data_IF_805065703072
#
_entry.id   IF_805065703072
#
_cell.length_a   1.000
_cell.length_b   1.000
_cell.length_c   1.000
_cell.angle_alpha   90.00
_cell.angle_beta   90.00
_cell.angle_gamma   90.00
#
_symmetry.space_group_name_H-M   'P 1'
#
loop_
_entity.id
_entity.type
_entity.pdbx_description
1 polymer ?
#
# COMPACT_ATOMS: atom_id res chain seq x y z
N UNK A 1 19.78 11.48 10.76
CA UNK A 1 18.79 11.73 12.27
C UNK A 1 17.88 12.02 11.98
N UNK A 2 17.07 12.30 11.13
CA UNK A 2 15.36 12.38 10.87
C UNK A 2 14.70 11.07 10.25
N UNK A 3 16.15 9.85 9.68
CA UNK A 3 14.99 8.76 9.40
C UNK A 3 15.24 8.20 10.69
N UNK A 4 16.09 7.76 12.13
CA UNK A 4 15.94 7.08 13.10
C UNK A 4 14.70 7.20 13.54
N UNK A 5 14.48 9.08 13.98
CA UNK A 5 13.35 9.30 14.75
C UNK A 5 12.18 8.74 13.71
N UNK A 6 11.47 8.79 12.37
CA UNK A 6 10.80 8.52 11.49
C UNK A 6 10.55 6.68 11.79
N UNK A 7 11.43 6.01 12.03
CA UNK A 7 11.58 4.28 12.39
C UNK A 7 11.12 4.23 13.59
N UNK A 8 11.63 5.36 14.86
CA UNK A 8 11.17 5.30 16.11
C UNK A 8 9.69 5.09 16.14
N UNK A 9 8.87 6.56 15.53
CA UNK A 9 7.86 7.01 15.87
C UNK A 9 6.80 6.01 15.11
N UNK A 10 7.18 5.65 13.34
CA UNK A 10 6.77 4.22 13.44
C UNK A 10 6.49 2.32 14.55
N UNK A 11 7.75 2.30 14.71
CA UNK A 11 7.55 1.01 15.88
C UNK A 11 6.64 1.55 16.81
N UNK A 12 6.54 2.57 17.43
CA UNK A 12 5.99 2.95 18.40
C UNK A 12 4.34 3.00 18.52
N UNK A 13 4.09 3.36 16.74
CA UNK A 13 2.61 3.25 16.38
C UNK A 13 2.09 1.73 16.60
N UNK A 14 3.23 0.84 15.80
CA UNK A 14 2.77 -0.36 15.59
C UNK A 14 2.97 -1.33 17.07
N UNK A 15 3.46 -0.62 18.03
CA UNK A 15 3.54 -1.21 19.64
C UNK A 15 2.45 -1.11 19.93
N UNK A 16 1.52 0.40 20.11
CA UNK A 16 0.50 0.53 20.32
C UNK A 16 -0.79 -0.17 19.17
N UNK A 17 -0.06 -0.15 18.24
CA UNK A 17 -1.83 -1.37 17.66
C UNK A 17 -1.30 -2.63 18.05
N UNK A 18 -0.35 -3.19 17.94
CA UNK A 18 -0.46 -4.79 18.22
C UNK A 18 -0.76 -5.07 19.71
N UNK A 19 -0.35 -3.99 20.65
CA UNK A 19 -0.83 -3.94 22.16
C UNK A 19 -2.39 -3.75 22.28
N UNK A 20 -2.73 -3.32 21.35
CA UNK A 20 -4.65 -3.00 21.02
C UNK A 20 -5.34 -4.04 20.76
N UNK A 21 -4.42 -4.85 19.65
CA UNK A 21 -5.16 -5.74 19.29
C UNK A 21 -5.05 -7.33 20.20
N UNK A 22 -3.83 -7.55 20.90
CA UNK A 22 -3.91 -8.53 22.12
C UNK A 22 -5.07 -8.47 23.41
N UNK A 23 -5.05 -7.45 23.69
CA UNK A 23 -6.85 -7.04 24.46
C UNK A 23 -7.88 -7.40 23.93
N UNK A 24 -8.02 -7.57 22.90
CA UNK A 24 -9.75 -8.12 22.53
C UNK A 24 -9.49 -9.54 22.43
N UNK A 25 -10.62 -9.70 23.59
CA UNK A 25 -10.34 -11.50 24.25
C UNK A 25 -11.87 -12.11 22.73
N UNK A 26 -12.42 -11.53 21.63
CA UNK A 26 -13.04 -11.82 20.32
C UNK A 26 -12.47 -12.45 19.85
N UNK A 27 -11.06 -13.64 19.62
CA UNK A 27 -10.72 -13.95 18.49
C UNK A 27 -11.29 -15.24 18.79
N UNK A 28 -12.49 -15.50 17.80
CA UNK A 28 -12.80 -17.00 17.52
C UNK A 28 -11.93 -17.85 16.86
N UNK A 29 -11.63 -18.93 17.30
CA UNK A 29 -10.97 -19.95 16.88
C UNK A 29 -10.92 -20.39 15.45
N UNK A 30 -9.67 -20.31 14.08
CA UNK A 30 -10.15 -20.17 12.93
C UNK A 30 -10.44 -22.05 12.77
N UNK A 31 -11.71 -21.97 12.15
CA UNK A 31 -12.19 -23.33 11.79
C UNK A 31 -11.07 -23.76 10.53
N UNK A 32 -10.98 -25.44 10.46
CA UNK A 32 -10.39 -25.92 9.65
C UNK A 32 -10.51 -25.37 8.23
N UNK A 33 -11.94 -25.15 7.87
CA UNK A 33 -12.23 -24.89 6.32
C UNK A 33 -11.60 -23.86 6.04
N UNK A 34 -11.22 -22.88 6.80
CA UNK A 34 -10.90 -21.12 6.66
C UNK A 34 -9.52 -21.78 6.51
N UNK A 35 -8.49 -22.62 7.42
CA UNK A 35 -7.13 -23.03 7.17
C UNK A 35 -6.67 -23.61 5.84
N UNK A 36 -7.42 -24.42 5.06
CA UNK A 36 -7.70 -24.75 3.80
C UNK A 36 -7.79 -23.75 2.92
N UNK A 37 -8.42 -22.41 2.49
CA UNK A 37 -8.81 -21.86 2.06
C UNK A 37 -7.75 -20.33 1.68
N UNK A 38 -6.84 -20.79 2.92
CA UNK A 38 -5.83 -19.63 2.77
C UNK A 38 -5.74 -18.23 3.45
N UNK A 39 -5.49 -17.52 3.81
CA UNK A 39 -5.76 -15.88 4.86
C UNK A 39 -5.87 -15.23 3.54
N UNK A 40 -7.53 -15.35 3.61
CA UNK A 40 -8.38 -13.97 2.23
C UNK A 40 -8.09 -12.72 3.18
N UNK A 41 -7.54 -11.68 3.05
CA UNK A 41 -8.25 -10.81 3.91
C UNK A 41 -9.77 -10.43 3.92
N UNK A 42 -10.29 -10.57 4.83
CA UNK A 42 -11.95 -10.25 5.09
C UNK A 42 -11.76 -8.59 4.26
N UNK A 43 -13.08 -8.63 3.74
CA UNK A 43 -13.45 -7.21 2.69
C UNK A 43 -12.66 -5.71 3.56
N UNK A 44 -12.75 -5.75 5.00
CA UNK A 44 -12.15 -4.40 5.59
C UNK A 44 -10.56 -4.43 5.35
N UNK A 45 -9.81 -5.37 5.02
CA UNK A 45 -8.48 -5.19 4.80
C UNK A 45 -8.22 -5.41 3.10
N UNK A 46 -8.70 -5.22 2.52
CA UNK A 46 -8.09 -5.09 0.93
C UNK A 46 -8.07 -3.46 0.70
N UNK A 47 -9.03 -2.80 1.22
CA UNK A 47 -8.27 -0.95 0.85
C UNK A 47 -7.18 -0.81 1.37
N UNK A 48 -7.13 -1.05 2.78
CA UNK A 48 -5.62 -0.89 3.67
C UNK A 48 -4.83 -1.14 2.68
N UNK A 49 -4.71 -2.77 2.28
CA UNK A 49 -3.16 -3.03 1.28
C UNK A 49 -3.23 -2.14 0.34
N UNK A 50 -4.01 -1.42 -0.48
CA UNK A 50 -4.20 -1.13 -1.52
C UNK A 50 -3.60 0.43 -1.65
N UNK A 51 -4.46 0.58 -0.44
CA UNK A 51 -3.58 2.23 0.19
C UNK A 51 -2.24 2.31 0.90
N UNK A 52 -2.07 1.09 1.27
CA UNK A 52 -0.28 0.83 1.54
C UNK A 52 0.64 0.82 0.22
N UNK A 53 -0.20 0.10 -0.97
CA UNK A 53 0.94 0.33 -1.84
C UNK A 53 0.94 0.83 -2.91
N UNK A 54 -0.56 2.51 -2.65
CA UNK A 54 -0.47 3.78 -3.14
C UNK A 54 0.62 4.68 -2.53
N UNK A 55 0.84 4.59 -1.35
CA UNK A 55 1.37 5.19 -0.62
C UNK A 55 3.18 4.96 -0.60
N UNK A 56 3.43 3.76 -1.12
CA UNK A 56 4.69 3.06 -1.40
C UNK A 56 4.73 3.58 -2.57
N UNK A 57 3.91 3.14 -3.98
CA UNK A 57 4.43 3.65 -4.96
C UNK A 57 4.41 5.30 -4.94
N UNK A 58 3.71 6.45 -4.17
CA UNK A 58 3.87 8.24 -4.30
C UNK A 58 5.76 8.13 -3.05
N UNK A 59 5.64 7.12 -2.65
CA UNK A 59 7.26 7.70 -1.66
C UNK A 59 8.31 7.05 -2.56
N UNK A 60 7.95 5.88 -3.58
CA UNK A 60 9.06 5.52 -4.35
C UNK A 60 9.51 6.96 -5.22
N UNK A 61 8.03 7.86 -6.04
CA UNK A 61 8.23 8.69 -6.66
C UNK A 61 8.86 9.86 -6.52
N UNK A 62 8.70 9.92 -5.08
CA UNK A 62 9.20 11.11 -4.07
C UNK A 62 10.35 11.18 -4.51
N UNK A 63 11.02 9.79 -3.99
CA UNK A 63 12.56 9.52 -3.75
C UNK A 63 13.08 9.83 -5.43
N UNK A 64 12.61 9.04 -6.07
CA UNK A 64 13.21 9.10 -7.81
C UNK A 64 12.47 10.65 -7.91
N UNK A 65 12.11 11.99 -7.32
CA UNK A 65 12.16 12.88 -8.03
C UNK A 65 13.30 13.80 -7.50
N UNK A 66 14.35 13.03 -5.86
CA UNK A 66 15.14 13.71 -5.31
C UNK A 66 16.29 13.14 -6.04
N UNK A 67 16.28 12.00 -6.85
CA UNK A 67 16.87 11.38 -7.24
C UNK A 67 16.93 10.99 -8.19
N UNK A 68 17.11 11.27 -9.19
CA UNK A 68 16.41 10.53 -10.59
C UNK A 68 17.42 9.38 -10.93
N UNK A 69 17.19 7.95 -11.37
CA UNK A 69 17.75 7.28 -11.63
C UNK A 69 17.60 7.10 -13.72
N UNK A 70 19.15 7.05 -13.61
CA UNK A 70 19.44 6.72 -15.24
C UNK A 70 19.04 5.31 -15.37
N UNK A 71 19.01 4.85 -16.55
CA UNK A 71 18.43 3.70 -17.44
C UNK A 71 19.74 2.61 -17.60
N UNK A 72 20.71 1.86 -17.48
CA UNK A 72 19.06 1.00 -17.39
C UNK A 72 18.77 0.29 -15.86
N UNK A 73 17.24 0.45 -15.93
CA UNK A 73 16.58 -0.03 -15.07
C UNK A 73 16.48 -1.79 -15.01
N UNK A 74 16.58 -2.19 -13.51
CA UNK A 74 16.39 -3.43 -13.29
C UNK A 74 15.07 -4.05 -12.75
N UNK A 75 14.75 -5.18 -12.72
CA UNK A 75 13.51 -6.10 -12.41
C UNK A 75 12.27 -6.78 -13.14
N UNK A 76 11.17 -6.51 -12.92
CA UNK A 76 10.34 -7.28 -13.68
C UNK A 76 9.63 -5.35 -14.15
N UNK A 77 9.57 -4.47 -13.81
CA UNK A 77 8.67 -3.48 -13.80
C UNK A 77 9.97 -2.65 -14.92
N UNK A 78 11.15 -2.93 -14.95
CA UNK A 78 12.19 -2.46 -16.20
C UNK A 78 11.87 -1.88 -17.38
N UNK A 79 10.42 -2.57 -18.20
CA UNK A 79 10.41 -2.37 -19.29
C UNK A 79 9.31 -1.25 -19.23
N UNK A 80 8.57 -0.99 -18.30
CA UNK A 80 7.26 -0.03 -18.36
C UNK A 80 8.37 1.43 -17.81
N UNK A 81 9.66 1.39 -17.13
CA UNK A 81 10.61 2.04 -17.08
C UNK A 81 11.25 2.63 -18.00
N UNK A 82 11.76 2.43 -18.47
CA UNK A 82 12.17 1.86 -20.18
C UNK A 82 11.63 2.78 -20.98
N UNK A 83 10.22 2.37 -21.01
CA UNK A 83 9.51 3.01 -21.63
C UNK A 83 9.41 4.33 -21.50
N UNK A 84 8.65 4.57 -19.70
CA UNK A 84 8.43 5.96 -19.69
C UNK A 84 9.40 6.67 -19.74
N UNK A 85 10.48 6.79 -19.84
CA UNK A 85 11.90 7.35 -19.71
C UNK A 85 12.48 7.67 -21.21
N UNK A 86 11.74 7.09 -22.14
CA UNK A 86 11.74 7.18 -23.50
C UNK A 86 11.07 8.31 -24.44
N UNK A 87 9.49 8.35 -23.55
CA UNK A 87 8.33 9.71 -23.40
C UNK A 87 8.80 10.10 -23.16
N UNK A 88 8.88 10.46 -21.88
CA UNK A 88 8.87 11.77 -21.02
C UNK A 88 10.21 12.12 -20.48
N UNK A 89 10.93 11.50 -20.77
CA UNK A 89 12.86 11.71 -20.33
C UNK A 89 13.03 10.84 -19.05
N UNK A 90 13.59 11.57 -18.37
CA UNK A 90 14.08 11.66 -16.90
C UNK A 90 12.82 11.38 -15.80
N UNK A 91 12.01 12.21 -16.51
CA UNK A 91 10.77 12.20 -15.36
C UNK A 91 9.56 11.44 -15.42
N UNK A 92 9.88 9.87 -16.57
CA UNK A 92 9.52 9.05 -16.93
C UNK A 92 8.52 7.97 -15.81
N UNK A 93 9.90 7.46 -15.63
CA UNK A 93 9.78 6.84 -13.89
C UNK A 93 8.94 7.54 -12.86
N UNK A 94 9.28 8.61 -12.71
CA UNK A 94 8.11 9.49 -11.93
C UNK A 94 6.61 9.00 -12.09
N UNK A 95 6.60 9.68 -13.36
CA UNK A 95 5.31 9.86 -13.77
C UNK A 95 4.51 8.37 -14.48
N UNK A 96 5.15 7.11 -14.20
CA UNK A 96 4.61 5.96 -14.37
C UNK A 96 4.35 5.35 -12.75
N UNK A 97 5.19 5.83 -11.58
CA UNK A 97 5.12 5.34 -9.95
C UNK A 97 4.03 6.12 -9.80
N UNK A 98 3.67 7.21 -10.20
CA UNK A 98 2.16 8.53 -9.56
C UNK A 98 1.32 8.02 -10.36
N UNK A 99 1.04 7.25 -11.88
CA UNK A 99 -0.25 7.14 -11.86
C UNK A 99 -0.50 5.68 -11.56
N UNK A 100 0.78 4.32 -11.51
CA UNK A 100 -0.05 2.95 -10.36
C UNK A 100 -0.34 3.90 -9.39
N UNK A 101 0.37 4.02 -8.15
CA UNK A 101 -0.05 4.36 -6.91
C UNK A 101 -1.30 5.17 -6.74
N UNK A 102 -1.65 6.32 -8.27
CA UNK A 102 -3.11 7.17 -8.09
C UNK A 102 -4.03 5.64 -8.45
N UNK A 103 -3.85 4.77 -9.25
CA UNK A 103 -4.29 4.18 -9.61
C UNK A 103 -4.86 3.19 -8.07
N UNK A 104 -4.34 2.55 -7.67
CA UNK A 104 -4.22 2.10 -5.80
C UNK A 104 -4.99 3.13 -4.96
N UNK A 105 -4.76 4.28 -5.24
CA UNK A 105 -5.11 4.95 -4.32
C UNK A 105 -6.70 4.99 -4.44
N UNK A 106 -7.31 5.46 -5.78
CA UNK A 106 -8.57 5.86 -5.96
C UNK A 106 -9.56 4.55 -6.29
N UNK A 107 -8.78 3.14 -6.20
CA UNK A 107 -9.58 1.61 -5.86
C UNK A 107 -9.25 1.35 -4.80
N UNK A 108 -8.69 2.00 -3.75
CA UNK A 108 -8.75 2.18 -2.20
C UNK A 108 -9.89 2.83 -1.69
N UNK A 109 -10.38 4.06 -2.36
CA UNK A 109 -11.13 5.15 -2.12
C UNK A 109 -12.97 4.61 -2.35
N UNK A 110 -12.73 4.20 -3.50
CA UNK A 110 -13.81 3.30 -3.81
C UNK A 110 -14.20 2.08 -3.21
N UNK A 111 -13.07 1.65 -2.81
CA UNK A 111 -13.78 0.31 -2.02
C UNK A 111 -13.97 0.35 -0.25
N UNK A 112 -13.05 1.67 -0.41
CA UNK A 112 -13.79 2.25 1.01
C UNK A 112 -14.88 2.60 1.43
N UNK A 113 -15.41 3.58 0.10
CA UNK A 113 -16.89 3.95 0.13
C UNK A 113 -18.10 3.00 0.28
N UNK A 114 -17.81 1.92 -0.34
CA UNK A 114 -18.27 1.29 -0.64
C UNK A 114 -18.56 0.32 0.41
N UNK A 115 -17.64 0.19 1.43
CA UNK A 115 -17.98 -0.85 2.97
C UNK A 115 -18.41 0.51 3.63
N UNK A 116 -18.30 1.41 3.24
CA UNK A 116 -19.12 2.34 4.45
C UNK A 116 -20.88 2.50 3.80
N UNK A 117 -20.98 2.43 2.72
CA UNK A 117 -22.35 2.24 2.62
C UNK A 117 -23.17 0.93 3.04
N UNK A 118 -22.17 -0.35 2.55
CA UNK A 118 -23.19 -1.64 3.23
C UNK A 118 -22.93 -1.51 4.58
N UNK A 119 -22.18 -0.88 5.43
CA UNK A 119 -22.03 -1.22 6.79
C UNK A 119 -23.33 -0.18 7.47
N UNK A 120 -23.79 1.30 6.64
CA UNK A 120 -24.69 2.06 6.77
C UNK A 120 -26.50 1.29 6.51
N UNK A 121 -26.32 0.33 5.51
CA UNK A 121 -27.42 -0.43 5.19
C UNK A 121 -27.94 -1.36 6.38
N UNK A 122 -27.29 -1.96 6.66
CA UNK A 122 -27.40 -3.17 8.17
C UNK A 122 -27.79 -2.97 9.40
N UNK A 123 -27.86 -1.34 9.74
CA UNK A 123 -27.99 -0.77 11.12
C UNK A 123 -29.39 -0.75 10.88
#
# INVERSE_FOLDING_TARGET
>A
MWIGMALLAGLAVFIVWDSRRLRRTDVTPLSRERMKRGVLPGDSGKWQIQLGISAMAIGLALMEWLSPSAPPYTGKASILFTWAHEVLGPRGKIAALLIIGGAFFVSALFEWRRLRRDSAANQ
#
